data_IF_092559721684
#
_entry.id   IF_092559721684
#
_cell.length_a   1.000
_cell.length_b   1.000
_cell.length_c   1.000
_cell.angle_alpha   90.00
_cell.angle_beta   90.00
_cell.angle_gamma   90.00
#
_symmetry.space_group_name_H-M   'P 1'
#
loop_
_entity.id
_entity.type
_entity.pdbx_description
1 polymer ?
#
# COMPACT_ATOMS: atom_id res chain seq x y z
N UNK A 1 -5.78 -20.79 -4.84
CA UNK A 1 -5.67 -20.63 -3.42
C UNK A 1 -6.08 -19.09 -3.73
N UNK A 2 -7.01 -18.77 -2.59
CA UNK A 2 -7.45 -17.23 -2.51
C UNK A 2 -6.12 -16.62 -1.44
N UNK A 3 -5.98 -15.96 -1.95
CA UNK A 3 -4.50 -14.59 -1.52
C UNK A 3 -5.02 -14.18 -0.51
N UNK A 4 -4.35 -14.29 0.70
CA UNK A 4 -4.86 -13.00 1.84
C UNK A 4 -3.67 -12.01 2.07
N UNK A 5 -3.54 -10.81 2.05
CA UNK A 5 -2.28 -9.75 2.29
C UNK A 5 -3.45 -8.87 3.41
N UNK A 6 -2.25 -8.63 4.35
CA UNK A 6 -2.32 -7.73 5.26
C UNK A 6 -2.07 -6.30 5.56
N UNK A 7 -3.20 -5.48 5.86
CA UNK A 7 -2.72 -3.89 5.34
C UNK A 7 -4.12 -3.28 5.58
N UNK A 8 -3.91 -2.19 4.25
CA UNK A 8 -4.69 -0.98 4.18
C UNK A 8 -5.17 -1.32 2.86
N UNK A 9 -6.69 -1.30 2.78
CA UNK A 9 -7.32 -0.89 1.44
C UNK A 9 -8.15 0.54 1.34
N UNK A 10 -7.13 1.28 0.03
CA UNK A 10 -7.29 3.15 0.07
C UNK A 10 -7.54 2.80 -1.33
N UNK A 11 -8.38 4.17 -1.65
CA UNK A 11 -8.28 4.78 -3.34
C UNK A 11 -7.28 5.55 -3.38
N UNK A 12 -6.83 5.36 -5.25
CA UNK A 12 -6.37 6.04 -5.45
C UNK A 12 -5.96 7.75 -5.25
N UNK A 13 -7.52 8.00 -4.96
CA UNK A 13 -8.26 9.53 -4.31
C UNK A 13 -7.45 9.50 -3.01
N UNK A 14 -7.55 8.62 -2.36
CA UNK A 14 -7.18 8.89 -0.88
C UNK A 14 -5.37 8.90 -0.86
N UNK A 15 -5.28 8.26 -1.74
CA UNK A 15 -3.52 8.44 -1.92
C UNK A 15 -3.02 9.22 -2.15
N UNK A 16 -3.94 10.27 -3.23
CA UNK A 16 -3.16 11.56 -3.53
C UNK A 16 -3.32 12.38 -2.81
N UNK A 17 -4.47 12.58 -1.60
CA UNK A 17 -4.52 13.34 -0.55
C UNK A 17 -3.95 13.42 0.91
N UNK A 18 -3.45 11.62 0.41
CA UNK A 18 -2.96 11.79 1.88
C UNK A 18 -0.93 12.33 1.46
N UNK A 19 -0.94 12.10 0.41
CA UNK A 19 0.18 12.52 -0.25
C UNK A 19 0.69 14.14 -0.40
N UNK A 20 -0.40 15.03 -0.47
CA UNK A 20 -0.28 16.10 -0.46
C UNK A 20 -0.32 16.60 0.95
N UNK A 21 -1.36 15.98 1.67
CA UNK A 21 -1.15 16.52 3.53
C UNK A 21 0.19 16.67 3.78
N UNK A 22 1.17 15.55 3.10
CA UNK A 22 2.37 15.23 3.95
C UNK A 22 4.04 16.02 2.71
N UNK A 23 3.07 16.60 1.90
CA UNK A 23 3.81 17.97 0.48
C UNK A 23 4.42 16.89 -0.34
N UNK A 24 4.10 15.53 -0.43
CA UNK A 24 4.94 14.75 -1.40
C UNK A 24 3.82 14.96 -2.76
N UNK A 25 4.09 14.94 -3.77
CA UNK A 25 3.88 15.20 -5.30
C UNK A 25 3.92 14.15 -6.06
N UNK A 26 2.87 13.40 -6.16
CA UNK A 26 2.66 12.75 -7.37
C UNK A 26 3.24 13.14 -9.01
N UNK A 27 3.92 12.32 -9.61
CA UNK A 27 4.74 12.41 -11.25
C UNK A 27 3.59 11.77 -12.11
N UNK A 28 2.90 12.34 -12.33
CA UNK A 28 1.71 12.02 -13.01
C UNK A 28 1.85 12.05 -14.65
N UNK A 29 2.18 10.71 -15.37
CA UNK A 29 2.65 10.91 -16.99
C UNK A 29 1.01 11.11 -17.53
N UNK A 30 0.49 12.29 -18.00
CA UNK A 30 -1.10 12.56 -18.62
C UNK A 30 -0.89 11.73 -20.11
N UNK A 31 0.33 11.04 -20.54
CA UNK A 31 0.14 10.45 -21.94
C UNK A 31 0.02 8.66 -21.63
N UNK A 32 -0.10 8.06 -20.26
CA UNK A 32 -0.84 6.75 -19.89
C UNK A 32 -1.03 7.37 -18.79
N UNK A 33 -2.14 7.38 -18.04
CA UNK A 33 -2.64 7.56 -17.11
C UNK A 33 -3.29 5.99 -16.76
N UNK A 34 -3.30 4.99 -16.80
CA UNK A 34 -3.61 4.03 -16.29
C UNK A 34 -2.52 3.41 -15.70
N UNK A 35 -1.12 3.00 -16.48
CA UNK A 35 0.14 2.19 -16.33
C UNK A 35 0.13 3.39 -15.29
N UNK A 36 0.51 4.61 -15.54
CA UNK A 36 0.67 6.02 -14.74
C UNK A 36 -0.42 5.65 -13.39
N UNK A 37 -1.17 5.70 -13.25
CA UNK A 37 -1.76 5.14 -12.09
C UNK A 37 -1.28 3.86 -11.13
N UNK A 38 -1.34 2.90 -11.31
CA UNK A 38 -0.52 1.54 -10.74
C UNK A 38 1.03 2.01 -10.21
N UNK A 39 1.68 2.61 -11.33
CA UNK A 39 2.91 2.90 -10.99
C UNK A 39 3.27 4.25 -10.10
N UNK A 40 2.40 5.25 -10.29
CA UNK A 40 2.27 6.18 -9.31
C UNK A 40 1.72 5.65 -7.64
N UNK A 41 0.42 4.49 -7.53
CA UNK A 41 0.21 4.50 -6.47
C UNK A 41 1.56 3.57 -5.85
N UNK A 42 2.15 2.87 -6.68
CA UNK A 42 3.26 1.86 -5.75
C UNK A 42 4.55 2.91 -5.87
N UNK A 43 5.16 4.47 -6.40
CA UNK A 43 5.79 5.11 -5.85
C UNK A 43 5.44 5.90 -5.19
N UNK A 44 4.37 6.25 -4.58
CA UNK A 44 3.14 6.65 -3.63
C UNK A 44 3.18 6.41 -2.10
N UNK A 45 2.91 4.85 -2.25
CA UNK A 45 3.04 3.69 -1.29
C UNK A 45 4.67 3.54 -0.46
N UNK A 46 5.29 3.60 -1.88
CA UNK A 46 6.90 3.42 -0.95
C UNK A 46 7.30 4.79 -0.68
N UNK A 47 6.79 6.19 -0.91
CA UNK A 47 7.40 7.03 -0.51
C UNK A 47 6.87 7.47 0.69
N UNK A 48 5.35 6.52 1.38
CA UNK A 48 4.88 7.11 2.33
C UNK A 48 5.37 5.92 3.03
N UNK A 49 5.34 5.03 3.06
CA UNK A 49 6.30 3.80 4.21
C UNK A 49 8.00 4.23 4.49
N UNK A 50 8.37 4.75 3.18
CA UNK A 50 9.44 5.21 3.79
C UNK A 50 9.96 6.41 4.56
N UNK A 51 8.92 7.38 4.60
CA UNK A 51 8.54 8.73 5.73
C UNK A 51 8.07 7.70 7.10
N UNK A 52 7.51 6.39 6.75
CA UNK A 52 7.29 5.69 8.48
C UNK A 52 8.14 5.28 8.76
N UNK A 53 9.62 5.52 8.21
CA UNK A 53 10.79 4.18 8.38
C UNK A 53 10.48 2.69 8.27
N UNK A 54 9.80 2.85 6.98
CA UNK A 54 9.43 1.15 6.45
C UNK A 54 10.56 1.12 5.29
N UNK A 55 11.24 -0.39 5.24
CA UNK A 55 11.82 -0.84 4.07
C UNK A 55 11.21 -1.58 3.24
N UNK A 56 12.13 -0.90 1.70
CA UNK A 56 11.33 -1.07 0.66
C UNK A 56 10.18 -2.55 0.46
N UNK A 57 10.90 -3.90 1.47
CA UNK A 57 11.53 -5.58 1.87
C UNK A 57 9.82 -5.35 2.51
N UNK A 58 9.66 -4.39 3.44
CA UNK A 58 8.50 -4.39 4.49
C UNK A 58 6.66 -4.15 4.12
N UNK A 59 6.85 -3.44 3.06
CA UNK A 59 5.66 -2.93 2.82
C UNK A 59 5.38 -2.73 0.77
N UNK A 60 4.35 -3.73 0.48
CA UNK A 60 3.92 -3.53 -0.81
C UNK A 60 2.91 -3.42 -1.18
N UNK A 61 2.53 -2.53 -2.76
CA UNK A 61 1.05 -1.73 -3.00
C UNK A 61 0.74 -3.25 -3.98
N UNK A 62 -0.58 -3.84 -3.83
CA UNK A 62 -1.14 -4.48 -4.69
C UNK A 62 -2.56 -4.09 -5.12
N UNK A 63 -2.80 -4.17 -6.62
CA UNK A 63 -4.00 -3.35 -7.32
C UNK A 63 -5.04 -4.67 -6.78
N UNK A 64 -6.17 -4.06 -6.52
CA UNK A 64 -7.48 -5.15 -6.14
C UNK A 64 -8.46 -4.68 -7.25
N UNK A 65 -9.08 -6.04 -7.94
CA UNK A 65 -9.68 -5.60 -8.81
C UNK A 65 -10.60 -4.25 -8.97
N UNK A 66 -10.82 -3.78 -7.41
CA UNK A 66 -12.32 -2.77 -7.52
C UNK A 66 -11.53 -1.45 -8.09
N UNK A 67 -12.34 -0.68 -8.94
CA UNK A 67 -12.03 0.52 -9.39
C UNK A 67 -10.77 1.16 -8.32
N UNK A 68 -10.02 1.46 -8.72
CA UNK A 68 -8.85 2.41 -8.35
C UNK A 68 -8.40 2.39 -7.05
N UNK A 69 -8.39 1.11 -6.45
CA UNK A 69 -8.28 0.74 -4.94
C UNK A 69 -7.04 -0.52 -4.89
N UNK A 70 -6.20 0.09 -3.99
CA UNK A 70 -5.10 -0.83 -3.12
C UNK A 70 -4.71 -0.96 -2.21
N UNK A 71 -4.08 -2.34 -2.10
CA UNK A 71 -3.76 -2.44 -0.49
C UNK A 71 -2.43 -2.45 0.01
N UNK A 72 -2.06 -1.34 1.01
CA UNK A 72 -1.15 -1.11 1.45
C UNK A 72 -0.16 -2.63 2.26
N UNK A 73 0.03 -3.54 1.87
CA UNK A 73 -0.07 -4.66 2.61
C UNK A 73 1.58 -5.01 3.42
N UNK A 74 1.41 -5.53 4.03
CA UNK A 74 3.32 -5.32 5.42
C UNK A 74 3.29 -7.12 5.43
N UNK A 75 2.27 -8.02 5.36
CA UNK A 75 2.12 -9.63 5.50
C UNK A 75 1.17 -9.85 4.33
N UNK A 76 1.59 -11.11 4.11
CA UNK A 76 1.01 -11.93 3.06
C UNK A 76 0.65 -13.66 3.48
N UNK A 77 -0.21 -14.20 3.34
CA UNK A 77 -0.96 -16.13 3.45
C UNK A 77 0.32 -16.61 2.78
N UNK A 78 0.80 -16.31 1.80
CA UNK A 78 1.35 -16.97 0.68
C UNK A 78 2.80 -16.95 1.14
N UNK A 79 3.47 -18.31 1.14
CA UNK A 79 4.66 -18.16 1.49
C UNK A 79 5.82 -18.36 0.33
N UNK A 80 5.65 -18.63 -1.07
CA UNK A 80 6.33 -17.86 -1.96
C UNK A 80 6.59 -16.53 -2.42
N UNK A 81 5.99 -15.75 -1.60
CA UNK A 81 6.22 -14.02 -1.55
C UNK A 81 7.29 -13.76 -1.09
N UNK A 82 8.38 -13.95 -2.00
CA UNK A 82 9.63 -13.59 -1.28
C UNK A 82 9.88 -11.97 -0.64
N UNK A 83 9.18 -10.96 -0.85
CA UNK A 83 9.31 -9.85 -0.24
C UNK A 83 8.15 -9.84 0.94
N UNK A 84 7.20 -10.57 0.90
CA UNK A 84 6.12 -9.96 2.50
C UNK A 84 6.38 -11.31 3.50
N UNK A 85 6.32 -10.62 4.62
CA UNK A 85 6.22 -11.59 5.94
C UNK A 85 5.27 -12.24 5.93
N UNK A 86 5.08 -13.77 6.40
CA UNK A 86 3.76 -14.05 6.48
C UNK A 86 2.85 -13.87 7.46
N UNK A 87 3.55 -13.05 8.91
CA UNK A 87 3.24 -12.67 9.86
C UNK A 87 3.45 -11.29 10.22
N UNK A 88 2.49 -10.32 10.32
CA UNK A 88 2.92 -9.16 10.67
C UNK A 88 3.30 -8.59 12.13
N UNK A 89 3.98 -8.09 11.53
CA UNK A 89 4.91 -6.96 12.82
C UNK A 89 4.37 -5.90 13.53
N UNK A 90 4.11 -5.89 14.63
CA UNK A 90 3.78 -5.12 15.52
C UNK A 90 4.48 -3.63 15.51
N UNK A 91 5.67 -3.86 15.46
CA UNK A 91 6.57 -2.44 14.74
C UNK A 91 6.17 -1.78 13.36
N UNK A 92 6.25 -2.33 12.50
CA UNK A 92 5.59 -2.45 11.17
C UNK A 92 4.25 -2.54 10.77
N UNK A 93 3.71 -2.54 11.65
CA UNK A 93 2.07 -2.21 11.88
C UNK A 93 1.56 -0.71 12.01
N UNK A 94 2.35 -0.32 13.44
CA UNK A 94 2.34 0.99 14.20
C UNK A 94 2.90 2.12 12.89
N UNK A 95 4.13 2.34 12.50
CA UNK A 95 4.68 2.45 11.65
C UNK A 95 3.89 3.16 10.19
N UNK A 96 2.88 1.87 9.82
CA UNK A 96 1.76 2.33 8.73
C UNK A 96 0.54 2.87 9.07
N UNK A 97 0.12 2.82 10.53
CA UNK A 97 -0.50 2.88 11.50
C UNK A 97 -0.27 4.75 10.98
N UNK A 98 0.72 5.32 12.08
CA UNK A 98 1.22 6.81 11.31
C UNK A 98 1.36 7.00 9.97
N UNK A 99 1.19 6.34 8.90
CA UNK A 99 1.56 7.28 7.97
C UNK A 99 -0.24 7.09 7.05
N UNK A 100 -0.95 5.85 7.85
CA UNK A 100 -2.11 6.17 7.23
C UNK A 100 -2.95 7.33 7.63
N UNK A 101 -2.93 7.09 9.16
CA UNK A 101 -3.20 8.32 9.94
C UNK A 101 -4.89 8.33 9.93
N UNK A 102 -5.37 7.01 9.77
CA UNK A 102 -6.90 6.96 10.14
C UNK A 102 -7.78 7.00 11.11
N UNK A 103 -7.12 6.54 12.30
CA UNK A 103 -7.22 5.22 13.65
C UNK A 103 -7.53 4.29 13.14
N UNK A 104 -7.91 3.38 12.01
CA UNK A 104 -8.37 2.55 11.33
C UNK A 104 -7.00 1.25 11.90
N UNK A 105 -7.46 0.06 12.21
CA UNK A 105 -6.71 -0.89 12.03
C UNK A 105 -6.57 -1.07 10.91
N UNK A 106 -5.67 -2.01 10.92
CA UNK A 106 -5.32 -2.83 9.00
C UNK A 106 -5.42 -3.83 9.71
N UNK A 107 -6.30 -4.63 7.95
CA UNK A 107 -7.33 -5.86 8.02
C UNK A 107 -6.53 -6.56 7.31
N UNK A 108 -6.48 -8.10 6.89
CA UNK A 108 -6.65 -8.74 5.92
C UNK A 108 -7.56 -8.85 4.98
N UNK A 109 -6.92 -8.62 3.98
CA UNK A 109 -8.26 -8.51 2.90
C UNK A 109 -7.60 -10.04 1.54
N UNK A 110 -8.84 -10.03 1.12
CA UNK A 110 -8.95 -11.08 0.10
C UNK A 110 -8.39 -10.50 -1.29
N UNK A 111 -6.92 -10.61 -1.99
CA UNK A 111 -6.58 -10.39 -3.03
C UNK A 111 -7.60 -11.46 -4.06
N UNK A 112 -8.86 -11.09 -4.82
CA UNK A 112 -9.78 -11.35 -5.85
C UNK A 112 -9.07 -10.86 -7.05
N UNK A 113 -7.97 -11.80 -7.69
CA UNK A 113 -7.35 -11.49 -8.69
C UNK A 113 -8.29 -11.59 -10.36
#
# INVERSE_FOLDING_TARGET
MARAIYGYKRSYPWMLQRAAELGIKPEIDPEDPIMSMADNAAALCWTLALRAGLARHEVYSIFVKEPDTFVWAIASSDPMEDKLPTMPCDLNTQKLKEVVGTGEEPKWWRASW
#
